data_IF_606395920565
#
_entry.id   IF_606395920565
#
_cell.length_a   1.000
_cell.length_b   1.000
_cell.length_c   1.000
_cell.angle_alpha   90.00
_cell.angle_beta   90.00
_cell.angle_gamma   90.00
#
_symmetry.space_group_name_H-M   'P 1'
#
loop_
_entity.id
_entity.type
_entity.pdbx_description
1 polymer ?
#
# COMPACT_ATOMS: atom_id res chain seq x y z
N UNK A 1 16.47 10.59 9.95
CA UNK A 1 15.74 11.70 9.30
C UNK A 1 14.63 11.04 8.42
N UNK A 2 13.30 11.50 8.26
CA UNK A 2 12.06 10.96 7.69
C UNK A 2 12.43 11.98 6.24
N UNK A 3 12.11 10.08 5.23
CA UNK A 3 12.00 10.64 3.86
C UNK A 3 10.85 10.11 3.05
N UNK A 4 10.08 11.19 2.48
CA UNK A 4 8.88 10.45 1.51
C UNK A 4 9.35 9.41 1.01
N UNK A 5 8.69 8.14 0.30
CA UNK A 5 8.73 7.47 0.02
C UNK A 5 8.20 7.80 -1.59
N UNK A 6 8.97 8.08 -2.51
CA UNK A 6 8.45 8.59 -4.21
C UNK A 6 9.79 7.62 -5.14
N UNK A 7 10.12 6.88 -4.35
CA UNK A 7 10.79 6.00 -5.30
C UNK A 7 9.82 5.04 -6.30
N UNK A 8 8.57 5.01 -6.11
CA UNK A 8 7.56 4.16 -6.91
C UNK A 8 7.10 4.94 -7.98
N UNK A 9 7.81 5.82 -7.69
CA UNK A 9 7.07 6.92 -9.18
C UNK A 9 7.87 6.79 -10.18
N UNK A 10 9.34 6.28 -10.14
CA UNK A 10 10.34 6.16 -10.57
C UNK A 10 10.35 4.73 -11.50
N UNK A 11 10.40 4.77 -12.74
CA UNK A 11 10.04 3.43 -13.78
C UNK A 11 11.81 2.96 -13.46
N UNK A 12 11.88 1.76 -13.09
CA UNK A 12 12.85 0.44 -13.03
C UNK A 12 13.48 0.56 -14.21
N UNK A 13 15.00 0.66 -14.60
CA UNK A 13 15.53 0.24 -15.73
C UNK A 13 15.88 -0.78 -16.43
N UNK A 14 15.97 -2.00 -15.25
CA UNK A 14 15.65 -3.41 -15.14
C UNK A 14 14.74 -4.02 -14.37
N UNK A 15 13.45 -3.41 -15.11
CA UNK A 15 12.22 -4.29 -14.64
C UNK A 15 11.79 -5.54 -15.46
N UNK A 16 11.74 -6.57 -14.67
CA UNK A 16 11.31 -8.35 -15.20
C UNK A 16 10.18 -8.05 -15.30
N UNK A 17 9.34 -7.15 -15.48
CA UNK A 17 7.77 -7.10 -16.01
C UNK A 17 7.91 -7.13 -17.65
N UNK A 18 8.85 -6.67 -18.16
CA UNK A 18 8.80 -6.46 -19.26
C UNK A 18 8.99 -8.10 -19.96
N UNK A 19 9.83 -8.64 -19.66
CA UNK A 19 10.59 -9.82 -19.93
C UNK A 19 9.57 -10.70 -19.54
N UNK A 20 8.42 -10.57 -19.33
CA UNK A 20 7.40 -11.50 -18.50
C UNK A 20 6.73 -12.21 -19.91
N UNK A 21 6.12 -13.27 -19.69
CA UNK A 21 4.89 -13.53 -21.09
C UNK A 21 4.15 -12.69 -20.84
N UNK A 22 3.43 -12.43 -21.57
CA UNK A 22 1.81 -11.19 -22.06
C UNK A 22 0.71 -12.05 -21.19
N UNK A 23 0.76 -12.92 -21.41
CA UNK A 23 -0.21 -14.26 -20.25
C UNK A 23 -0.24 -13.72 -18.88
N UNK A 24 0.83 -13.74 -18.40
CA UNK A 24 1.35 -13.55 -16.89
C UNK A 24 0.73 -12.47 -16.69
N UNK A 25 1.47 -11.61 -17.43
CA UNK A 25 1.36 -9.71 -17.13
C UNK A 25 -0.01 -9.37 -17.60
N UNK A 26 -0.88 -10.14 -18.52
CA UNK A 26 -2.73 -9.70 -18.14
C UNK A 26 -3.33 -10.42 -16.65
N UNK A 27 -2.80 -11.38 -16.51
CA UNK A 27 -3.26 -11.92 -15.02
C UNK A 27 -2.80 -10.81 -13.81
N UNK A 28 -1.56 -10.06 -13.78
CA UNK A 28 -1.71 -9.55 -13.03
C UNK A 28 -1.94 -7.91 -12.69
N UNK A 29 -2.28 -7.31 -14.12
CA UNK A 29 -3.39 -6.43 -14.70
C UNK A 29 -4.64 -6.80 -14.06
N UNK A 30 -5.30 -8.08 -14.35
CA UNK A 30 -6.32 -8.57 -13.18
C UNK A 30 -6.58 -8.74 -12.22
N UNK A 31 -5.28 -8.87 -11.41
CA UNK A 31 -5.26 -8.82 -9.89
C UNK A 31 -5.85 -7.77 -9.24
N UNK A 32 -5.67 -8.55 -7.66
CA UNK A 32 -6.16 -7.33 -6.57
C UNK A 32 -5.15 -5.91 -6.25
N UNK A 33 -3.67 -6.65 -6.82
CA UNK A 33 -2.85 -5.44 -6.51
C UNK A 33 -2.71 -3.97 -7.44
N UNK A 34 -3.41 -3.96 -9.13
CA UNK A 34 -3.24 -2.72 -9.19
C UNK A 34 -4.17 -1.75 -8.71
N UNK A 35 -5.46 -2.21 -8.04
CA UNK A 35 -6.55 -1.38 -7.36
C UNK A 35 -5.86 -1.36 -6.01
N UNK A 36 -4.98 -2.09 -5.28
CA UNK A 36 -4.67 -2.01 -4.00
C UNK A 36 -3.23 -0.66 -4.30
N UNK A 37 -2.70 -0.81 -5.42
CA UNK A 37 -1.02 0.35 -5.82
C UNK A 37 -2.51 1.52 -5.55
N UNK A 38 -3.10 1.42 -6.47
CA UNK A 38 -3.82 3.16 -7.01
C UNK A 38 -4.63 3.75 -6.03
N UNK A 39 -5.47 3.19 -5.04
CA UNK A 39 -6.62 2.89 -4.26
C UNK A 39 -5.66 3.47 -2.86
N UNK A 40 -5.22 2.57 -2.51
CA UNK A 40 -4.43 1.99 -0.98
C UNK A 40 -3.54 3.02 -0.56
N UNK A 41 -1.92 2.51 -1.56
CA UNK A 41 -0.45 2.61 -1.39
C UNK A 41 -0.24 4.28 -1.78
N UNK A 42 -0.92 5.00 -3.15
CA UNK A 42 -0.55 6.39 -3.04
C UNK A 42 -1.32 6.82 -3.10
N UNK A 43 -1.89 6.61 -1.34
CA UNK A 43 -3.05 7.68 -0.86
C UNK A 43 -2.61 7.50 0.39
N UNK A 44 -2.05 7.02 0.77
CA UNK A 44 -1.12 7.23 2.24
C UNK A 44 -0.33 8.34 2.73
N UNK A 45 -1.07 9.04 3.86
CA UNK A 45 -0.24 10.21 4.43
C UNK A 45 1.16 9.40 5.03
N UNK A 46 2.30 9.61 4.57
CA UNK A 46 3.65 8.99 5.67
C UNK A 46 3.44 10.54 6.38
N UNK A 47 3.07 11.63 6.24
CA UNK A 47 3.65 12.73 7.07
C UNK A 47 3.39 12.11 8.78
N UNK A 48 2.24 11.69 9.00
CA UNK A 48 1.49 11.35 10.20
C UNK A 48 2.31 9.83 11.25
N UNK A 49 3.46 9.30 10.04
CA UNK A 49 4.69 8.63 10.85
C UNK A 49 5.90 9.34 11.02
N UNK A 50 6.08 10.48 10.31
CA UNK A 50 7.38 11.31 10.57
C UNK A 50 7.51 11.54 12.33
N UNK A 51 6.81 11.91 12.99
CA UNK A 51 7.52 12.12 14.80
C UNK A 51 7.97 11.16 15.15
N UNK A 52 7.54 9.51 14.15
CA UNK A 52 8.18 8.27 14.89
C UNK A 52 9.98 8.41 14.61
N UNK A 53 10.50 9.21 14.00
CA UNK A 53 11.61 9.12 13.52
C UNK A 53 12.47 10.10 13.95
N UNK A 54 13.65 9.60 14.39
CA UNK A 54 15.01 10.42 15.00
C UNK A 54 14.84 11.24 13.69
N UNK A 55 16.15 12.52 14.28
CA UNK A 55 16.15 13.38 12.80
C UNK A 55 17.36 13.14 12.68
N UNK A 56 18.28 13.20 13.22
CA UNK A 56 19.27 12.93 13.28
C UNK A 56 20.04 11.33 12.28
N UNK A 57 19.26 10.30 12.97
CA UNK A 57 19.58 9.06 12.44
C UNK A 57 17.96 8.26 11.93
N UNK A 58 18.45 7.50 10.86
CA UNK A 58 16.85 7.28 10.34
C UNK A 58 17.09 6.31 8.55
N UNK A 59 16.18 5.25 8.57
CA UNK A 59 16.01 4.59 7.96
C UNK A 59 15.40 5.00 6.85
N UNK A 60 14.84 5.10 5.24
CA UNK A 60 13.84 5.27 4.65
C UNK A 60 12.57 4.47 4.64
N UNK A 61 11.49 5.43 4.87
CA UNK A 61 10.40 4.98 4.73
C UNK A 61 9.61 3.68 4.37
N UNK A 62 10.46 3.44 3.71
CA UNK A 62 9.95 2.06 2.85
C UNK A 62 9.55 0.71 3.35
N UNK A 63 10.56 0.70 4.48
CA UNK A 63 9.58 -0.42 5.75
C UNK A 63 8.18 -0.86 6.23
N UNK A 64 8.39 0.41 6.64
CA UNK A 64 7.17 0.67 7.15
C UNK A 64 5.86 0.56 5.92
N UNK A 65 5.97 1.41 4.88
CA UNK A 65 5.05 1.16 3.78
C UNK A 65 4.44 0.03 3.68
N UNK A 66 5.65 -1.06 3.65
CA UNK A 66 5.17 -2.59 3.73
C UNK A 66 4.57 -2.83 4.78
N UNK A 67 5.25 -3.24 6.28
CA UNK A 67 4.56 -3.00 6.93
C UNK A 67 3.08 -3.12 7.33
N UNK A 68 2.88 -1.75 6.68
CA UNK A 68 1.26 -0.98 6.54
C UNK A 68 0.74 -1.92 5.82
N UNK A 69 1.36 -2.34 4.37
CA UNK A 69 0.63 -2.56 3.22
C UNK A 69 0.52 -4.54 3.48
N UNK A 70 0.99 -5.23 4.45
CA UNK A 70 0.47 -6.08 5.12
C UNK A 70 -0.35 -6.06 5.59
N UNK A 71 -0.55 -5.27 6.79
CA UNK A 71 -1.93 -5.34 7.57
C UNK A 71 -3.54 -5.30 6.37
N UNK A 72 -2.68 -4.10 5.48
CA UNK A 72 -4.14 -4.05 4.61
C UNK A 72 -4.58 -5.50 4.00
N UNK A 73 -3.30 -6.28 3.62
CA UNK A 73 -3.71 -7.59 3.21
C UNK A 73 -3.82 -8.87 3.93
N UNK A 74 -3.67 -8.54 5.35
CA UNK A 74 -4.29 -9.14 6.13
C UNK A 74 -5.40 -9.34 6.70
N UNK A 75 -6.11 -8.30 6.34
CA UNK A 75 -7.82 -8.08 6.34
C UNK A 75 -8.36 -8.10 4.79
N UNK A 76 -8.83 -8.59 4.23
CA UNK A 76 -9.03 -8.83 3.33
C UNK A 76 -10.77 -8.48 2.73
N UNK A 77 -11.61 -8.57 3.92
CA UNK A 77 -12.89 -8.32 4.30
C UNK A 77 -12.97 -6.71 3.69
N UNK A 78 -11.81 -6.41 3.93
CA UNK A 78 -12.05 -4.82 3.57
C UNK A 78 -11.77 -4.63 1.95
N UNK A 79 -11.68 -5.44 0.90
CA UNK A 79 -10.53 -5.39 -0.09
C UNK A 79 -12.10 -5.84 -1.04
N UNK A 80 -12.91 -7.10 -0.78
CA UNK A 80 -13.77 -7.61 -0.77
C UNK A 80 -14.87 -6.91 -1.61
N UNK A 81 -15.17 -5.88 -1.76
CA UNK A 81 -16.12 -5.56 -2.69
C UNK A 81 -16.23 -4.82 -3.84
N UNK A 82 -16.66 -5.45 -5.18
CA UNK A 82 -16.19 -5.21 -6.13
C UNK A 82 -17.86 -4.79 -6.66
N UNK A 83 -18.46 -3.35 -6.17
CA UNK A 83 -19.63 -3.12 -6.53
C UNK A 83 -20.09 -1.89 -6.07
N UNK A 84 -19.12 -1.14 -4.78
CA UNK A 84 -19.45 0.21 -4.02
C UNK A 84 -18.67 0.89 -4.18
N UNK A 85 -18.48 1.56 -5.16
CA UNK A 85 -17.80 3.02 -5.44
C UNK A 85 -18.13 3.95 -3.89
N UNK A 86 -16.90 4.93 -3.63
CA UNK A 86 -17.26 5.21 -2.47
C UNK A 86 -17.51 4.94 -1.08
N UNK A 87 -16.44 5.12 -0.27
CA UNK A 87 -16.87 5.24 1.29
C UNK A 87 -16.43 4.45 1.96
N UNK A 88 -15.09 4.07 2.26
CA UNK A 88 -14.36 3.56 3.24
C UNK A 88 -13.08 3.85 2.98
N UNK A 89 -12.27 5.34 3.44
CA UNK A 89 -11.09 5.64 3.56
C UNK A 89 -11.51 6.43 5.22
N UNK A 90 -10.87 5.86 6.27
CA UNK A 90 -10.75 6.20 7.88
C UNK A 90 -12.40 6.44 8.72
N UNK A 91 -12.47 5.47 9.54
CA UNK A 91 -11.19 5.00 10.56
C UNK A 91 -10.85 3.57 10.99
N UNK A 92 -9.55 3.29 10.76
CA UNK A 92 -9.57 1.37 10.87
C UNK A 92 -8.89 1.75 12.35
N UNK A 93 -8.79 2.46 12.86
CA UNK A 93 -8.38 3.25 14.48
C UNK A 93 -9.20 2.71 15.38
N UNK A 94 -10.69 3.31 14.88
CA UNK A 94 -11.61 2.87 16.37
C UNK A 94 -12.63 1.99 15.92
N UNK A 95 -12.53 1.11 14.57
CA UNK A 95 -13.53 0.15 14.44
C UNK A 95 -12.37 -1.14 14.78
N UNK A 96 -11.49 -1.38 15.57
CA UNK A 96 -10.77 -2.68 16.03
C UNK A 96 -11.46 -3.46 17.21
N UNK A 97 -12.11 -2.51 17.85
CA UNK A 97 -12.83 -2.91 19.00
C UNK A 97 -14.26 -3.86 19.19
N UNK A 98 -15.05 -4.05 17.53
CA UNK A 98 -16.50 -4.23 17.59
C UNK A 98 -16.97 -5.67 16.57
N UNK A 99 -15.43 -6.00 16.03
CA UNK A 99 -15.42 -7.20 14.71
C UNK A 99 -14.02 -7.82 14.84
N UNK A 100 -14.22 -8.98 15.96
CA UNK A 100 -13.54 -10.35 16.26
C UNK A 100 -14.40 -10.93 17.16
N UNK A 101 -15.00 -11.97 16.75
CA UNK A 101 -15.15 -13.02 18.20
C UNK A 101 -14.06 -13.74 18.29
#
# INVERSE_FOLDING_TARGET
MFKENKSHLQTELFNTTTLMHPRTTAQLKKSWAPIYYEHVFCKIDEKKIAPLYCPDNGSPNKPVNILLSLEFIKCPCLMQKPGKKEAIMVPLILLRRSLCP
#
